data_IF_028871711658
#
_entry.id   IF_028871711658
#
_cell.length_a   1.000
_cell.length_b   1.000
_cell.length_c   1.000
_cell.angle_alpha   90.00
_cell.angle_beta   90.00
_cell.angle_gamma   90.00
#
_symmetry.space_group_name_H-M   'P 1'
#
loop_
_entity.id
_entity.type
_entity.pdbx_description
1 polymer ?
#
# COMPACT_ATOMS: atom_id res chain seq x y z
N UNK A 1 16.88 -3.43 -21.11
CA UNK A 1 15.85 -4.06 -21.33
C UNK A 1 14.81 -4.51 -20.47
N UNK A 2 13.89 -3.32 -20.80
CA UNK A 2 12.22 -3.94 -19.54
C UNK A 2 11.65 -5.42 -19.68
N UNK A 3 11.32 -5.87 -18.62
CA UNK A 3 11.06 -7.26 -18.64
C UNK A 3 9.63 -6.90 -19.41
N UNK A 4 8.99 -7.59 -20.63
CA UNK A 4 7.15 -7.62 -20.24
C UNK A 4 6.50 -9.06 -19.61
N UNK A 5 6.31 -8.12 -18.47
CA UNK A 5 5.55 -9.03 -17.72
C UNK A 5 4.01 -9.37 -18.56
N UNK A 6 3.30 -10.63 -18.04
CA UNK A 6 2.14 -11.08 -18.48
C UNK A 6 1.31 -10.40 -17.21
N UNK A 7 0.76 -9.18 -17.15
CA UNK A 7 0.13 -8.93 -16.20
C UNK A 7 -1.50 -9.41 -16.28
N UNK A 8 -1.66 -9.81 -15.06
CA UNK A 8 -2.84 -9.95 -13.93
C UNK A 8 -3.88 -9.18 -13.47
N UNK A 9 -5.26 -9.43 -13.62
CA UNK A 9 -6.16 -8.69 -13.09
C UNK A 9 -6.26 -8.43 -11.42
N UNK A 10 -6.26 -7.83 -10.82
CA UNK A 10 -6.45 -7.66 -9.42
C UNK A 10 -7.65 -8.38 -8.25
N UNK A 11 -7.83 -9.17 -8.36
CA UNK A 11 -9.23 -10.05 -8.21
C UNK A 11 -9.82 -9.56 -9.55
N UNK A 12 -11.21 -9.11 -8.77
CA UNK A 12 -12.19 -8.66 -9.94
C UNK A 12 -12.54 -7.38 -10.38
N UNK A 13 -11.16 -6.52 -10.13
CA UNK A 13 -11.04 -5.05 -10.79
C UNK A 13 -10.88 -5.15 -11.59
N UNK A 14 -10.26 -4.02 -12.51
CA UNK A 14 -10.29 -3.76 -13.69
C UNK A 14 -8.82 -3.10 -13.40
N UNK A 15 -8.25 -3.40 -12.63
CA UNK A 15 -6.51 -3.08 -12.33
C UNK A 15 -5.86 -4.42 -12.86
N UNK A 16 -4.69 -3.68 -13.27
CA UNK A 16 -3.98 -4.75 -13.59
C UNK A 16 -2.31 -4.17 -13.20
N UNK A 17 -2.43 -5.75 -12.84
CA UNK A 17 -0.85 -5.75 -12.09
C UNK A 17 0.11 -6.68 -12.92
N UNK A 18 1.54 -6.64 -12.61
CA UNK A 18 2.61 -8.02 -12.99
C UNK A 18 2.41 -8.91 -11.59
N UNK A 19 3.03 -10.16 -12.43
CA UNK A 19 3.00 -11.15 -11.00
C UNK A 19 3.82 -11.07 -10.16
N UNK A 20 4.70 -9.86 -10.23
CA UNK A 20 5.77 -9.66 -8.68
C UNK A 20 5.08 -8.21 -8.46
N UNK A 21 5.36 -7.83 -7.40
CA UNK A 21 5.16 -6.20 -6.92
C UNK A 21 6.05 -6.17 -5.92
N UNK A 22 6.79 -4.78 -5.84
CA UNK A 22 7.76 -4.38 -4.68
C UNK A 22 7.26 -4.40 -3.65
N UNK A 23 7.37 -4.67 -2.83
CA UNK A 23 7.39 -4.81 -0.94
C UNK A 23 8.01 -3.46 -0.49
N UNK A 24 7.52 -2.87 0.27
CA UNK A 24 7.74 -1.59 0.66
C UNK A 24 7.83 -1.73 2.59
N UNK A 25 8.09 -2.95 3.09
CA UNK A 25 8.17 -2.81 4.61
C UNK A 25 9.82 -1.71 5.07
N UNK A 26 10.14 -2.25 4.77
CA UNK A 26 11.78 -1.33 5.22
C UNK A 26 11.84 -0.27 4.56
N UNK A 27 11.05 0.69 3.71
CA UNK A 27 11.09 1.63 3.51
C UNK A 27 10.18 3.00 4.93
N UNK A 28 10.85 2.31 5.67
CA UNK A 28 10.15 2.78 7.57
C UNK A 28 10.88 3.58 7.67
N UNK A 29 12.30 3.88 7.64
CA UNK A 29 13.01 5.22 7.52
C UNK A 29 13.85 4.97 9.56
N UNK A 30 13.60 3.37 9.52
CA UNK A 30 14.36 2.83 11.07
C UNK A 30 12.92 3.59 11.99
N UNK A 31 11.45 3.98 11.59
CA UNK A 31 10.46 4.00 12.66
C UNK A 31 9.96 2.81 13.06
N UNK A 32 10.11 1.43 12.69
CA UNK A 32 9.76 -0.16 12.76
C UNK A 32 9.97 -0.40 14.28
N UNK A 33 8.67 -0.80 14.80
CA UNK A 33 9.04 -1.51 16.16
C UNK A 33 10.14 -2.44 16.38
N UNK A 34 10.25 -2.84 15.12
CA UNK A 34 11.00 -4.11 15.00
C UNK A 34 12.67 -4.19 14.50
N UNK A 35 13.00 -2.87 14.34
CA UNK A 35 14.19 -2.61 14.07
C UNK A 35 15.67 -3.10 14.62
N UNK A 36 15.27 -3.75 15.09
CA UNK A 36 16.48 -5.53 15.67
C UNK A 36 15.92 -6.69 14.86
N UNK A 37 15.30 -6.97 13.66
CA UNK A 37 14.79 -7.82 13.09
C UNK A 37 14.91 -7.27 11.64
N UNK A 38 14.51 -6.28 11.24
CA UNK A 38 14.52 -5.94 9.87
C UNK A 38 15.30 -4.49 9.70
N UNK A 39 16.39 -4.29 9.60
CA UNK A 39 16.92 -2.99 9.18
C UNK A 39 16.32 -2.42 8.08
N UNK A 40 15.93 -0.54 8.57
CA UNK A 40 15.23 -0.10 7.68
C UNK A 40 16.46 0.62 6.56
N UNK A 41 15.90 0.74 5.28
CA UNK A 41 16.74 1.43 4.01
C UNK A 41 17.01 3.28 4.30
N UNK A 42 17.40 3.66 3.28
CA UNK A 42 17.63 5.16 3.58
C UNK A 42 17.14 5.58 2.66
N UNK A 43 16.78 7.10 2.23
CA UNK A 43 15.62 7.50 1.28
C UNK A 43 16.30 7.39 -0.44
N UNK A 44 17.39 7.67 -0.37
CA UNK A 44 18.55 7.35 -1.40
C UNK A 44 18.07 5.84 -2.10
N UNK A 45 18.78 4.95 -1.11
CA UNK A 45 18.24 4.03 -1.67
C UNK A 45 17.23 3.79 -1.99
N UNK A 46 15.77 3.90 -1.42
CA UNK A 46 14.64 3.68 -1.50
C UNK A 46 14.23 4.26 -2.46
N UNK A 47 14.75 5.70 -3.11
CA UNK A 47 14.51 5.84 -4.49
C UNK A 47 14.97 5.32 -5.69
N UNK A 48 16.20 4.44 -5.21
CA UNK A 48 16.84 4.06 -6.47
C UNK A 48 16.24 2.66 -6.65
N UNK A 49 15.80 1.87 -5.45
CA UNK A 49 14.98 0.23 -5.35
C UNK A 49 13.82 0.66 -6.60
N UNK A 50 13.11 1.56 -6.20
CA UNK A 50 11.70 2.14 -6.59
C UNK A 50 12.09 1.92 -8.11
N UNK A 51 12.95 3.01 -8.49
CA UNK A 51 13.10 3.36 -10.17
C UNK A 51 13.66 2.68 -10.29
N UNK A 52 14.43 1.31 -10.33
CA UNK A 52 15.25 0.37 -10.81
C UNK A 52 13.55 -0.72 -10.86
N UNK A 53 13.13 -0.63 -9.97
CA UNK A 53 11.64 -1.71 -10.20
C UNK A 53 11.18 -1.61 -11.10
N UNK A 54 10.49 -0.11 -11.07
CA UNK A 54 9.46 0.32 -12.33
C UNK A 54 10.00 0.18 -13.28
N UNK A 55 11.47 0.34 -13.48
CA UNK A 55 12.40 0.22 -15.22
C UNK A 55 12.43 -1.14 -15.21
N UNK A 56 12.57 -2.11 -14.48
CA UNK A 56 12.50 -3.35 -14.79
C UNK A 56 11.17 -3.83 -14.88
N UNK A 57 10.06 -3.25 -15.10
CA UNK A 57 8.69 -3.34 -15.56
C UNK A 57 7.75 -3.80 -14.72
N UNK A 58 8.06 -3.67 -13.31
CA UNK A 58 6.80 -4.05 -12.02
C UNK A 58 5.94 -2.56 -11.87
N UNK A 59 4.69 -2.95 -11.75
CA UNK A 59 4.02 -1.72 -11.84
C UNK A 59 3.19 -1.35 -10.50
N UNK A 60 3.65 -2.31 -9.69
CA UNK A 60 2.73 -2.40 -8.18
C UNK A 60 3.53 -2.22 -6.94
N UNK A 61 3.41 -1.51 -6.08
CA UNK A 61 4.19 -1.44 -5.14
C UNK A 61 2.95 -1.64 -3.44
N UNK A 62 3.55 -2.29 -2.51
CA UNK A 62 2.71 -3.06 -2.11
C UNK A 62 3.15 -2.26 -0.39
N UNK A 63 2.58 -1.19 0.71
CA UNK A 63 2.86 -0.40 1.70
C UNK A 63 2.16 -0.76 2.90
N UNK A 64 1.33 -0.42 3.73
CA UNK A 64 0.98 0.05 5.00
C UNK A 64 1.06 0.98 5.70
N UNK A 65 0.19 1.44 6.34
CA UNK A 65 -0.02 2.17 7.31
C UNK A 65 0.92 2.04 8.79
N UNK A 66 1.24 1.03 9.28
CA UNK A 66 2.13 0.33 10.08
C UNK A 66 3.38 0.14 9.85
N UNK A 67 3.62 0.23 8.57
CA UNK A 67 5.18 0.11 7.98
C UNK A 67 5.71 1.33 8.69
N UNK A 68 6.41 1.87 9.84
CA UNK A 68 7.31 3.03 10.06
C UNK A 68 6.09 3.85 10.45
N UNK A 69 4.56 3.57 10.92
CA UNK A 69 3.78 4.66 11.60
C UNK A 69 3.46 5.59 10.21
N UNK A 70 3.33 5.22 8.75
CA UNK A 70 3.15 5.61 7.30
C UNK A 70 4.32 6.28 6.65
N UNK A 71 5.55 6.17 7.55
CA UNK A 71 7.03 6.45 7.18
C UNK A 71 7.23 5.68 5.49
N UNK A 72 6.84 4.36 5.72
CA UNK A 72 6.97 3.43 4.45
C UNK A 72 5.99 4.52 3.13
N UNK A 73 5.05 4.74 3.29
CA UNK A 73 3.69 5.14 2.71
C UNK A 73 4.14 6.90 1.94
N UNK A 74 4.91 7.41 3.13
CA UNK A 74 6.15 8.36 2.20
C UNK A 74 7.10 8.17 1.74
N UNK A 75 7.65 7.11 1.96
CA UNK A 75 8.83 6.55 1.06
C UNK A 75 8.89 6.39 -0.46
N UNK A 76 7.51 5.47 -0.12
CA UNK A 76 6.82 5.06 -1.78
C UNK A 76 6.00 6.08 -2.46
N UNK A 77 5.77 7.35 -1.58
CA UNK A 77 5.31 8.65 -2.84
C UNK A 77 6.62 9.45 -3.02
N UNK A 78 7.90 9.76 -2.39
CA UNK A 78 8.54 10.00 -2.51
C UNK A 78 9.95 9.58 -3.30
N UNK A 79 10.29 8.31 -3.56
CA UNK A 79 10.47 7.46 -4.70
C UNK A 79 10.34 7.27 -6.01
N UNK A 80 8.82 7.33 -5.89
CA UNK A 80 8.02 7.59 -7.03
C UNK A 80 8.10 9.11 -7.43
N UNK A 81 8.08 10.44 -6.79
CA UNK A 81 8.22 11.14 -7.19
C UNK A 81 10.09 11.93 -8.18
N UNK A 82 10.87 11.08 -6.88
CA UNK A 82 12.24 11.32 -7.37
C UNK A 82 12.45 10.54 -8.84
N UNK A 83 11.56 9.83 -9.22
CA UNK A 83 11.91 9.03 -10.59
C UNK A 83 11.34 9.55 -11.74
N UNK A 84 10.23 10.84 -11.24
CA UNK A 84 9.41 11.16 -12.30
C UNK A 84 8.19 10.99 -12.76
N UNK A 85 7.98 9.88 -11.96
CA UNK A 85 6.55 8.59 -12.23
C UNK A 85 5.22 9.15 -11.76
N UNK A 86 4.50 9.10 -12.75
CA UNK A 86 3.08 9.59 -12.16
C UNK A 86 1.99 8.83 -11.64
N UNK A 87 0.86 8.71 -11.66
CA UNK A 87 -0.28 7.81 -10.98
C UNK A 87 -0.35 6.89 -11.49
N UNK A 88 -0.33 7.04 -12.78
CA UNK A 88 -1.16 5.86 -13.38
C UNK A 88 -0.07 4.98 -14.21
N UNK A 89 1.77 5.07 -13.22
CA UNK A 89 2.66 4.15 -13.72
C UNK A 89 2.52 3.30 -13.06
N UNK A 90 2.37 3.73 -11.85
CA UNK A 90 2.30 2.61 -10.65
C UNK A 90 0.85 2.43 -9.88
N UNK A 91 0.53 1.12 -9.62
CA UNK A 91 -0.40 0.68 -8.53
C UNK A 91 0.20 0.75 -7.13
N UNK A 92 -0.59 1.43 -6.57
CA UNK A 92 -0.23 1.48 -5.15
C UNK A 92 -1.29 0.47 -4.10
N UNK A 93 -0.87 -0.30 -3.58
CA UNK A 93 -1.43 -1.23 -2.51
C UNK A 93 -1.14 -1.00 -0.96
N UNK A 94 -1.98 -0.64 -0.13
CA UNK A 94 -2.11 0.18 1.27
C UNK A 94 -2.64 -0.66 1.88
N UNK A 95 -2.59 -0.59 3.60
CA UNK A 95 -3.77 -1.43 4.66
C UNK A 95 -3.80 -0.57 5.91
N UNK A 96 -5.01 -0.98 6.16
CA UNK A 96 -5.18 -0.38 7.83
C UNK A 96 -5.05 -1.49 8.44
N UNK A 97 -4.45 -0.95 9.50
CA UNK A 97 -3.95 -2.24 10.81
C UNK A 97 -5.63 -2.04 11.57
N UNK A 98 -5.87 -3.48 12.02
CA UNK A 98 -7.09 -3.46 12.70
C UNK A 98 -6.69 -3.46 14.52
N UNK A 99 -5.43 -3.89 14.67
CA UNK A 99 -5.23 -4.46 16.04
C UNK A 99 -5.72 -3.49 16.94
N UNK A 100 -6.77 -3.52 18.07
CA UNK A 100 -7.12 -2.96 18.74
C UNK A 100 -7.82 -1.71 18.70
N UNK A 101 -8.57 -1.96 17.24
CA UNK A 101 -9.35 -0.73 16.66
C UNK A 101 -11.11 -1.35 16.05
N UNK A 102 -11.62 -0.34 16.17
CA UNK A 102 -13.17 -0.74 15.62
C UNK A 102 -12.99 -0.37 14.08
N UNK A 103 -13.95 -1.01 13.74
CA UNK A 103 -14.23 -0.60 11.91
C UNK A 103 -14.85 0.74 11.82
N UNK A 104 -15.24 1.73 12.50
CA UNK A 104 -15.35 3.01 12.70
C UNK A 104 -13.85 4.01 12.30
N UNK A 105 -12.46 3.31 12.67
CA UNK A 105 -11.96 4.27 12.01
C UNK A 105 -11.28 3.78 11.07
N UNK A 106 -11.87 3.15 10.04
CA UNK A 106 -11.75 3.22 8.63
C UNK A 106 -11.59 4.08 8.20
N UNK A 107 -12.77 5.01 7.76
CA UNK A 107 -12.92 6.22 7.34
C UNK A 107 -12.10 7.42 7.97
N UNK A 108 -12.03 7.27 9.02
CA UNK A 108 -11.17 8.41 9.57
C UNK A 108 -9.57 8.06 9.54
N UNK A 109 -9.42 7.15 9.14
CA UNK A 109 -7.96 6.46 8.56
C UNK A 109 -7.12 7.10 7.24
N UNK A 110 -8.19 6.44 6.05
CA UNK A 110 -8.19 6.51 5.33
C UNK A 110 -7.29 8.27 4.55
N UNK A 111 -7.53 9.47 5.33
CA UNK A 111 -7.29 10.33 4.94
C UNK A 111 -5.67 10.90 5.06
N UNK A 112 -5.67 10.00 6.14
CA UNK A 112 -4.21 10.10 6.47
C UNK A 112 -3.24 9.25 5.48
N UNK A 113 -3.45 8.29 4.47
CA UNK A 113 -2.91 7.19 4.15
C UNK A 113 -3.12 8.18 2.39
N UNK A 114 -4.01 8.94 2.32
CA UNK A 114 -4.47 9.76 1.25
C UNK A 114 -2.74 10.86 1.27
N UNK A 115 -3.11 11.23 2.53
CA UNK A 115 -1.72 12.32 2.54
C UNK A 115 -0.67 12.08 2.33
N UNK A 116 -0.49 10.40 3.17
CA UNK A 116 0.98 10.17 3.35
C UNK A 116 1.51 9.54 1.39
N UNK A 117 0.65 8.94 0.79
CA UNK A 117 0.70 8.81 -0.75
C UNK A 117 0.68 10.35 -1.38
N UNK A 118 0.23 11.17 -1.56
CA UNK A 118 0.53 11.90 -2.24
C UNK A 118 1.07 12.87 -2.98
N UNK A 119 1.03 12.26 -3.94
CA UNK A 119 0.09 13.01 -5.08
C UNK A 119 -0.66 11.81 -5.48
N UNK A 120 -0.36 10.63 -5.42
CA UNK A 120 -0.33 9.49 -6.06
C UNK A 120 -2.18 8.76 -5.01
N UNK A 121 -2.78 8.37 -6.14
CA UNK A 121 -4.15 7.43 -6.13
C UNK A 121 -3.84 6.50 -4.97
N UNK A 122 -4.68 5.82 -3.88
CA UNK A 122 -4.72 4.08 -3.34
C UNK A 122 -5.51 3.62 -4.16
N UNK A 123 -4.95 2.39 -5.25
CA UNK A 123 -5.60 1.49 -5.79
C UNK A 123 -5.84 -0.02 -5.73
N UNK A 124 -5.51 -0.01 -4.18
CA UNK A 124 -5.81 -1.22 -2.73
C UNK A 124 -6.53 -0.98 -1.66
N UNK A 125 -6.72 -0.40 -1.07
CA UNK A 125 -7.01 -0.41 0.26
C UNK A 125 -7.27 -1.63 0.93
N UNK A 126 -6.47 -2.42 2.30
CA UNK A 126 -6.44 -4.01 2.18
C UNK A 126 -6.99 -3.78 3.91
N UNK A 127 -7.49 -4.78 4.56
CA UNK A 127 -7.38 -4.63 5.83
C UNK A 127 -6.12 -5.83 6.28
N UNK A 128 -5.41 -5.37 6.63
CA UNK A 128 -4.25 -6.21 7.19
C UNK A 128 -3.93 -7.67 7.66
N UNK A 129 -4.50 -7.08 9.16
CA UNK A 129 -5.25 -9.10 9.33
C UNK A 129 -6.24 -8.73 10.10
N UNK A 130 -6.78 -9.81 10.65
CA UNK A 130 -8.16 -10.34 10.96
C UNK A 130 -8.36 -9.70 12.16
N UNK A 131 -7.58 -9.28 13.38
CA UNK A 131 -7.60 -9.04 14.21
C UNK A 131 -8.18 -7.66 15.22
N UNK A 132 -9.44 -7.50 14.95
CA UNK A 132 -10.21 -6.03 14.83
C UNK A 132 -11.38 -6.47 16.55
N UNK A 133 -11.72 -5.63 17.16
CA UNK A 133 -12.74 -5.16 17.84
C UNK A 133 -14.36 -5.23 16.70
N UNK A 134 -14.15 -5.11 16.10
CA UNK A 134 -15.62 -5.58 15.00
C UNK A 134 -15.27 -6.29 13.86
N UNK A 135 -16.46 -7.00 13.48
CA UNK A 135 -16.61 -8.38 13.05
C UNK A 135 -16.00 -7.89 11.88
N UNK A 136 -15.57 -8.67 10.75
CA UNK A 136 -15.32 -9.05 9.36
C UNK A 136 -16.16 -8.03 8.72
N UNK A 137 -17.47 -8.21 8.92
CA UNK A 137 -18.66 -7.79 8.05
C UNK A 137 -18.51 -6.16 8.22
N UNK A 138 -18.51 -5.77 9.53
CA UNK A 138 -18.59 -4.24 9.90
C UNK A 138 -17.32 -3.80 9.48
N UNK A 139 -15.94 -4.21 9.29
CA UNK A 139 -14.83 -3.56 8.65
C UNK A 139 -15.13 -3.64 6.96
N UNK A 140 -15.82 -4.86 6.55
CA UNK A 140 -16.05 -4.57 4.86
C UNK A 140 -16.97 -3.12 4.12
N UNK A 141 -18.18 -3.06 5.41
CA UNK A 141 -19.09 -2.11 4.89
C UNK A 141 -18.71 -0.67 5.10
N UNK A 142 -17.21 -0.36 5.65
CA UNK A 142 -16.34 0.75 6.08
C UNK A 142 -15.58 0.63 5.03
N UNK A 143 -14.74 -0.46 4.61
CA UNK A 143 -13.89 -0.11 3.55
C UNK A 143 -14.94 -0.07 1.92
N UNK A 144 -15.69 -0.42 1.59
CA UNK A 144 -16.72 -0.47 0.28
C UNK A 144 -17.68 1.31 1.11
N UNK A 145 -17.86 1.70 2.31
CA UNK A 145 -18.17 2.92 2.31
C UNK A 145 -17.25 3.89 1.57
N UNK A 146 -15.93 3.81 1.96
CA UNK A 146 -14.56 4.35 1.12
C UNK A 146 -14.61 4.68 0.09
N UNK A 147 -14.44 2.89 -0.29
CA UNK A 147 -14.59 3.09 -2.31
C UNK A 147 -15.79 3.80 -2.22
N UNK A 148 -17.01 3.29 -2.11
CA UNK A 148 -18.22 4.56 -2.96
C UNK A 148 -17.70 5.69 -2.60
N UNK A 149 -17.04 6.58 -1.78
CA UNK A 149 -16.48 8.27 -1.89
C UNK A 149 -15.35 8.30 -2.72
N UNK A 150 -14.95 7.40 -3.82
CA UNK A 150 -14.34 7.40 -4.57
C UNK A 150 -12.36 7.29 -3.86
N UNK A 151 -12.97 7.78 -2.75
CA UNK A 151 -11.31 7.62 -2.05
C UNK A 151 -9.97 6.27 -1.98
N UNK A 152 -10.14 5.10 -2.94
CA UNK A 152 -9.67 4.21 -2.77
C UNK A 152 -10.24 3.84 -4.17
N UNK A 153 -9.38 2.90 -5.23
CA UNK A 153 -10.03 2.24 -6.45
C UNK A 153 -10.92 0.61 -5.99
N UNK A 154 -9.97 0.10 -5.61
CA UNK A 154 -10.39 -1.49 -5.15
C UNK A 154 -10.05 -1.35 -3.19
N UNK A 155 -10.98 -3.03 -3.02
CA UNK A 155 -10.74 -3.41 -1.24
C UNK A 155 -10.23 -4.70 -1.39
N UNK A 156 -9.61 -5.08 -0.55
CA UNK A 156 -8.94 -6.60 -0.04
C UNK A 156 -8.66 -6.96 1.50
N UNK A 157 -8.38 -8.00 1.20
CA UNK A 157 -7.80 -8.34 2.51
C UNK A 157 -6.40 -8.92 3.11
N UNK A 158 -5.65 -8.99 3.72
CA UNK A 158 -4.78 -9.42 3.98
C UNK A 158 -4.11 -10.30 5.29
N UNK A 159 -3.55 -11.73 5.32
CA UNK A 159 -3.46 -12.42 6.19
C UNK A 159 -5.05 -13.58 6.82
N UNK A 160 -5.97 -13.31 5.79
CA UNK A 160 -6.91 -13.99 6.16
C UNK A 160 -7.36 -15.26 5.30
N UNK A 161 -7.39 -16.14 6.21
CA UNK A 161 -7.54 -17.63 5.70
C UNK A 161 -9.26 -18.01 4.94
N UNK A 162 -9.25 -18.69 3.90
CA UNK A 162 -10.18 -19.04 3.21
C UNK A 162 -11.68 -19.92 4.07
#
# INVERSE_FOLDING_TARGET
>A
MSLQFNQRSLGKSSIKITPIGLGAWQFSEGKNFNNLIWKSIDSETTNEIISQAVKAGINWIDTAEYYGKGASERGVSRGLQAANLGDNDVKIATKWWPLLRFAKNIPKSISKRIKALSPYSIDLYQIHQPFSFSSVEKQMKNMVKIANLNLIKSIGVSNFTL
#
